data_IF_836830826273
#
_entry.id   IF_836830826273
#
_cell.length_a   1.000
_cell.length_b   1.000
_cell.length_c   1.000
_cell.angle_alpha   90.00
_cell.angle_beta   90.00
_cell.angle_gamma   90.00
#
_symmetry.space_group_name_H-M   'P 1'
#
loop_
_entity.id
_entity.type
_entity.pdbx_description
1 polymer ?
#
# COMPACT_ATOMS: atom_id res chain seq x y z
N UNK A 1 -3.79 1.46 3.09
CA UNK A 1 -5.58 0.50 2.92
C UNK A 1 -5.83 0.77 4.48
N UNK A 2 -5.19 2.06 5.42
CA UNK A 2 -5.88 2.48 6.55
C UNK A 2 -6.82 2.91 6.55
N UNK A 3 -8.16 2.82 7.01
CA UNK A 3 -9.26 3.95 7.53
C UNK A 3 -8.80 5.42 7.20
N UNK A 4 -7.76 5.78 7.92
CA UNK A 4 -7.15 7.21 7.46
C UNK A 4 -5.84 7.08 7.53
N UNK A 5 -5.55 7.95 6.71
CA UNK A 5 -3.72 7.87 6.02
C UNK A 5 -3.34 9.48 6.41
N UNK A 6 -2.54 9.74 6.08
CA UNK A 6 -2.16 11.33 6.20
C UNK A 6 -1.68 12.09 4.74
N UNK A 7 -2.23 12.93 5.00
CA UNK A 7 -1.41 13.57 3.47
C UNK A 7 -0.35 14.88 3.62
N UNK A 8 0.10 14.70 4.52
CA UNK A 8 1.48 15.20 4.52
C UNK A 8 2.54 14.52 5.59
N UNK A 9 3.85 14.13 4.31
CA UNK A 9 4.75 13.20 5.01
C UNK A 9 5.82 14.20 4.97
N UNK A 10 6.95 14.21 6.14
CA UNK A 10 8.15 14.63 6.19
C UNK A 10 9.10 13.80 6.74
N UNK A 11 10.40 14.05 5.39
CA UNK A 11 11.61 13.18 5.61
C UNK A 11 12.31 13.88 6.23
N UNK A 12 13.27 13.66 7.22
CA UNK A 12 14.52 13.68 7.60
C UNK A 12 15.52 13.64 7.47
N UNK A 13 16.66 13.96 7.08
CA UNK A 13 18.12 12.92 7.01
C UNK A 13 18.82 13.22 8.17
N UNK A 14 18.80 12.61 9.39
CA UNK A 14 19.55 12.62 10.29
C UNK A 14 21.14 12.34 9.67
N UNK A 15 20.97 10.96 8.65
CA UNK A 15 22.53 10.63 8.70
C UNK A 15 22.43 9.82 7.03
N UNK A 16 22.63 10.13 6.19
CA UNK A 16 22.89 9.37 5.20
C UNK A 16 23.44 8.43 5.26
N UNK A 17 23.28 7.04 4.20
CA UNK A 17 23.78 5.78 3.70
C UNK A 17 25.49 6.34 3.24
N UNK A 18 25.86 5.71 3.14
CA UNK A 18 27.64 5.46 2.24
C UNK A 18 27.53 5.25 0.97
N UNK A 19 26.27 4.31 0.42
CA UNK A 19 26.02 4.09 -0.71
C UNK A 19 24.50 3.89 -0.56
N UNK A 20 23.63 4.48 -1.57
CA UNK A 20 22.40 3.84 -2.01
C UNK A 20 21.63 5.09 -1.10
N UNK A 21 19.93 4.19 -0.64
CA UNK A 21 18.92 4.61 0.33
C UNK A 21 18.54 5.76 -0.23
N UNK A 22 18.77 6.29 -1.32
CA UNK A 22 17.59 7.23 -1.40
C UNK A 22 15.92 6.83 -1.57
N UNK A 23 15.82 7.81 -1.26
CA UNK A 23 13.90 7.96 -1.78
C UNK A 23 13.15 8.50 -2.88
N UNK A 24 13.17 7.23 -3.85
CA UNK A 24 12.44 7.56 -5.11
C UNK A 24 11.57 8.03 -4.88
N UNK A 25 10.96 9.17 -5.83
CA UNK A 25 9.57 9.66 -5.77
C UNK A 25 8.75 9.60 -6.92
N UNK A 26 7.95 9.83 -7.22
CA UNK A 26 6.75 9.37 -8.47
C UNK A 26 5.58 10.21 -8.23
N UNK A 27 5.13 11.02 -9.21
CA UNK A 27 3.90 11.64 -9.15
C UNK A 27 2.94 10.64 -9.70
N UNK A 28 2.07 10.60 -8.57
CA UNK A 28 1.03 10.00 -8.89
C UNK A 28 -0.27 10.64 -10.18
N UNK A 29 -0.25 11.60 -10.05
CA UNK A 29 -0.94 12.22 -11.67
C UNK A 29 -0.36 11.91 -12.95
N UNK A 30 1.14 12.04 -12.87
CA UNK A 30 1.69 11.59 -13.73
C UNK A 30 1.62 9.53 -14.12
N UNK A 31 1.34 9.21 -13.28
CA UNK A 31 1.19 7.84 -13.03
C UNK A 31 -0.25 7.67 -13.37
N UNK A 32 -1.20 8.05 -12.76
CA UNK A 32 -2.67 7.99 -13.68
C UNK A 32 -2.54 8.49 -15.17
N UNK A 33 -2.29 9.22 -15.86
CA UNK A 33 -1.90 9.80 -17.09
C UNK A 33 -1.10 8.36 -17.68
N UNK A 34 0.12 7.72 -17.42
CA UNK A 34 0.62 7.16 -18.18
C UNK A 34 -0.29 5.64 -18.45
N UNK A 35 -0.81 5.71 -17.38
CA UNK A 35 -1.35 4.07 -17.49
C UNK A 35 -2.33 4.49 -18.91
N UNK A 36 -1.85 2.67 -19.61
CA UNK A 36 -3.57 2.39 -20.63
C UNK A 36 -4.68 3.04 -20.35
N UNK A 37 -5.20 3.36 -21.09
CA UNK A 37 -6.86 4.23 -21.03
C UNK A 37 -7.52 2.68 -20.96
N UNK A 38 -7.68 1.27 -21.44
CA UNK A 38 -8.16 0.66 -20.73
C UNK A 38 -8.11 -0.63 -19.65
N UNK A 39 -6.41 -0.47 -18.62
CA UNK A 39 -5.90 -0.13 -17.69
C UNK A 39 -6.25 0.29 -16.42
N UNK A 40 -6.94 1.98 -16.66
CA UNK A 40 -7.16 2.94 -16.21
C UNK A 40 -8.70 2.56 -15.92
N UNK A 41 -9.33 2.61 -16.97
CA UNK A 41 -11.11 2.14 -16.66
C UNK A 41 -11.09 0.98 -15.54
N UNK A 42 -10.66 -0.39 -16.22
CA UNK A 42 -10.25 -1.71 -15.00
C UNK A 42 -9.90 -1.53 -13.97
N UNK A 43 -9.35 -0.59 -13.38
CA UNK A 43 -9.13 -0.23 -12.08
C UNK A 43 -9.97 0.77 -11.21
N UNK A 44 -10.75 1.86 -12.14
CA UNK A 44 -11.58 2.45 -11.61
C UNK A 44 -12.94 1.79 -11.25
N UNK A 45 -13.36 0.64 -12.33
CA UNK A 45 -14.72 0.26 -12.34
C UNK A 45 -14.22 -1.34 -11.27
N UNK A 46 -13.18 -1.61 -11.01
CA UNK A 46 -12.88 -2.70 -10.07
C UNK A 46 -12.95 -2.81 -8.77
N UNK A 47 -11.59 -1.29 -8.67
CA UNK A 47 -11.06 -1.13 -7.57
C UNK A 47 -10.05 -1.68 -7.18
N UNK A 48 -9.36 -2.51 -6.16
CA UNK A 48 -8.50 -3.45 -5.38
C UNK A 48 -9.27 -3.50 -3.91
N UNK A 49 -8.91 -5.15 -4.09
CA UNK A 49 -9.33 -5.89 -2.88
C UNK A 49 -7.82 -6.00 -2.35
N UNK A 50 -7.43 -5.72 -1.07
CA UNK A 50 -6.60 -5.75 -0.10
C UNK A 50 -6.64 -7.26 0.98
N UNK A 51 -5.80 -8.22 1.08
CA UNK A 51 -5.96 -9.34 1.78
C UNK A 51 -4.77 -9.35 2.44
N UNK A 52 -5.02 -9.58 3.93
CA UNK A 52 -3.76 -9.98 4.68
C UNK A 52 -4.21 -11.04 5.68
N UNK A 53 -3.12 -11.69 6.03
CA UNK A 53 -3.65 -12.83 6.64
C UNK A 53 -2.09 -13.01 7.76
N UNK A 54 -2.86 -12.96 9.22
CA UNK A 54 -2.20 -12.73 10.23
C UNK A 54 -1.66 -13.70 10.51
N UNK A 55 -0.81 -14.54 10.35
CA UNK A 55 -0.03 -16.14 11.54
C UNK A 55 1.08 -15.44 11.83
N UNK A 56 0.74 -16.45 13.02
CA UNK A 56 1.87 -15.89 13.81
C UNK A 56 3.86 -16.64 13.74
N UNK A 57 4.48 -15.83 13.41
CA UNK A 57 6.34 -15.86 12.95
C UNK A 57 6.24 -16.07 11.36
N UNK A 58 4.88 -15.66 10.68
CA UNK A 58 4.92 -14.93 9.39
C UNK A 58 5.25 -13.40 9.06
N UNK A 59 4.53 -12.79 9.69
CA UNK A 59 4.57 -11.21 9.30
C UNK A 59 3.63 -10.89 10.81
N UNK A 60 3.59 -9.38 10.78
CA UNK A 60 3.23 -8.87 12.12
C UNK A 60 1.97 -9.70 12.23
N UNK A 61 1.71 -10.01 13.96
CA UNK A 61 0.63 -10.57 14.22
C UNK A 61 0.05 -9.29 14.16
N UNK A 62 -1.76 -9.96 14.09
CA UNK A 62 -2.61 -9.23 14.51
C UNK A 62 -2.75 -8.63 15.88
N UNK A 63 -2.42 -9.58 17.05
CA UNK A 63 -2.29 -9.01 17.96
C UNK A 63 -1.04 -7.15 18.03
N UNK A 64 -0.06 -7.18 17.28
CA UNK A 64 0.90 -6.23 17.24
C UNK A 64 0.18 -5.34 16.25
N UNK A 65 -0.27 -5.43 15.35
CA UNK A 65 -0.96 -4.51 14.10
C UNK A 65 -1.91 -3.82 15.03
N UNK A 66 -2.79 -4.70 16.06
CA UNK A 66 -3.67 -3.90 16.44
C UNK A 66 -3.93 -3.07 17.47
N UNK A 67 -2.45 -3.62 18.23
CA UNK A 67 -1.99 -3.08 19.75
C UNK A 67 -3.40 -3.51 21.11
N UNK A 68 -3.55 -4.95 20.36
CA UNK A 68 -4.24 -5.50 21.27
C UNK A 68 -4.62 -6.63 21.02
N UNK A 69 -5.00 -7.36 22.24
CA UNK A 69 -5.04 -8.89 22.51
C UNK A 69 -6.87 -9.51 22.05
N UNK A 70 -7.30 -8.59 22.29
CA UNK A 70 -8.67 -8.41 22.66
C UNK A 70 -9.22 -8.37 20.89
N UNK A 71 -10.58 -9.22 20.59
CA UNK A 71 -10.69 -9.77 19.38
C UNK A 71 -12.29 -8.94 19.04
N UNK A 72 -12.67 -8.50 20.29
CA UNK A 72 -13.85 -7.05 19.93
C UNK A 72 -13.28 -6.48 19.55
N UNK A 73 -12.25 -5.81 20.07
CA UNK A 73 -11.47 -4.73 19.31
C UNK A 73 -11.39 -4.87 18.55
N UNK A 74 -10.84 -5.87 18.19
CA UNK A 74 -10.28 -5.95 16.39
C UNK A 74 -11.85 -6.16 15.50
N UNK A 75 -12.46 -6.40 15.59
CA UNK A 75 -13.80 -6.78 15.13
C UNK A 75 -14.76 -5.35 14.82
N UNK A 76 -14.45 -4.86 15.91
CA UNK A 76 -15.13 -3.65 15.82
C UNK A 76 -14.42 -2.12 14.78
N UNK A 77 -13.16 -2.55 15.26
CA UNK A 77 -12.32 -1.53 14.34
C UNK A 77 -12.76 -2.08 13.17
N UNK A 78 -12.48 -3.27 12.49
CA UNK A 78 -12.82 -4.18 10.78
C UNK A 78 -14.43 -3.38 10.50
N UNK A 79 -15.45 -3.57 11.40
CA UNK A 79 -16.92 -3.38 11.34
C UNK A 79 -16.59 -1.66 11.02
N UNK A 80 -16.00 -0.52 11.67
CA UNK A 80 -15.85 0.36 11.53
C UNK A 80 -15.06 1.42 10.28
N UNK A 81 -14.34 0.61 9.95
CA UNK A 81 -13.03 0.65 8.92
C UNK A 81 -13.81 -0.18 7.50
N UNK A 82 -14.97 -0.86 7.58
CA UNK A 82 -15.02 -1.64 6.31
C UNK A 82 -14.19 -2.55 5.73
N UNK A 83 -13.61 -3.34 6.80
CA UNK A 83 -12.63 -4.17 6.42
C UNK A 83 -13.60 -5.60 7.31
N UNK A 84 -13.66 -6.54 5.58
CA UNK A 84 -14.36 -8.02 6.10
C UNK A 84 -13.19 -8.72 6.95
N UNK A 85 -13.83 -9.08 7.33
CA UNK A 85 -12.33 -10.11 9.00
C UNK A 85 -13.16 -11.49 8.71
N UNK A 86 -12.52 -12.43 9.42
CA UNK A 86 -12.34 -13.78 9.39
C UNK A 86 -11.62 -14.43 10.22
N UNK A 87 -11.77 -15.32 11.79
CA UNK A 87 -11.11 -15.45 12.29
C UNK A 87 -10.46 -16.98 12.03
N UNK A 88 -8.85 -17.36 11.65
CA UNK A 88 -8.95 -18.70 11.11
C UNK A 88 -8.74 -19.42 12.25
N UNK A 89 -7.72 -20.71 11.99
CA UNK A 89 -7.29 -21.13 12.97
C UNK A 89 -6.16 -21.19 13.61
N UNK A 90 -5.62 -21.97 14.60
CA UNK A 90 -4.72 -21.14 15.65
C UNK A 90 -4.71 -19.48 16.04
N UNK A 91 -5.87 -19.02 16.17
CA UNK A 91 -5.73 -17.78 16.51
C UNK A 91 -5.55 -16.75 15.48
N UNK A 92 -5.61 -17.44 14.06
CA UNK A 92 -5.26 -16.17 12.90
C UNK A 92 -6.29 -15.56 12.61
N UNK A 93 -5.57 -14.41 11.91
CA UNK A 93 -7.01 -13.87 11.39
C UNK A 93 -6.93 -13.02 9.96
N UNK A 94 -7.77 -13.41 8.92
CA UNK A 94 -7.82 -12.73 7.51
C UNK A 94 -8.61 -11.72 7.70
N UNK A 95 -7.74 -10.48 6.74
CA UNK A 95 -8.82 -9.12 6.55
C UNK A 95 -8.40 -8.85 4.83
N UNK A 96 -9.66 -8.73 4.50
CA UNK A 96 -10.00 -8.31 2.94
C UNK A 96 -10.86 -6.76 3.24
N UNK A 97 -9.94 -6.31 2.46
CA UNK A 97 -10.67 -4.59 1.98
C UNK A 97 -10.67 -3.94 0.75
N UNK A 98 -11.71 -3.75 0.27
CA UNK A 98 -11.95 -2.84 -0.99
C UNK A 98 -11.81 -2.07 -0.99
N UNK A 99 -10.77 -0.98 -1.50
CA UNK A 99 -10.19 0.24 -1.49
C UNK A 99 -10.03 0.79 -3.08
N UNK A 100 -10.28 1.98 -3.43
CA UNK A 100 -10.00 2.59 -4.55
C UNK A 100 -8.21 2.53 -5.02
N UNK A 101 -8.54 2.47 -6.39
CA UNK A 101 -7.07 2.03 -7.19
C UNK A 101 -6.53 3.42 -7.36
N UNK A 102 -7.38 4.24 -7.85
CA UNK A 102 -7.31 5.93 -8.25
C UNK A 102 -8.54 6.73 -7.21
N UNK A 103 -7.89 7.41 -6.80
CA UNK A 103 -8.92 8.79 -6.17
C UNK A 103 -8.62 9.89 -6.70
N UNK A 104 -9.52 10.97 -6.34
CA UNK A 104 -9.86 12.49 -6.42
C UNK A 104 -8.73 12.82 -5.26
N UNK A 105 -8.02 13.75 -5.51
CA UNK A 105 -7.65 14.51 -4.85
C UNK A 105 -7.97 15.03 -3.98
N UNK A 106 -8.76 15.24 -2.70
CA UNK A 106 -9.82 16.26 -1.88
C UNK A 106 -9.07 17.87 -1.73
N UNK A 107 -8.46 18.55 -2.11
CA UNK A 107 -7.70 19.95 -1.82
C UNK A 107 -7.35 20.26 -4.00
N UNK A 108 -6.91 19.36 -4.53
CA UNK A 108 -6.71 19.99 -6.29
C UNK A 108 -7.43 19.44 -7.22
N UNK A 109 -8.35 18.54 -6.44
CA UNK A 109 -9.51 18.02 -7.76
C UNK A 109 -8.86 16.51 -8.39
N UNK A 110 -7.52 16.99 -8.93
CA UNK A 110 -6.29 15.89 -9.72
C UNK A 110 -6.80 14.38 -8.87
N UNK A 111 -7.10 13.60 -10.65
CA UNK A 111 -7.00 12.20 -10.15
C UNK A 111 -5.47 12.24 -9.99
N UNK A 112 -5.56 10.59 -9.16
CA UNK A 112 -4.08 10.12 -8.60
C UNK A 112 -4.55 8.67 -8.73
N UNK A 113 -3.19 7.82 -9.08
CA UNK A 113 -3.10 6.65 -9.36
C UNK A 113 -2.47 6.44 -7.15
N UNK A 114 -3.27 6.46 -6.73
CA UNK A 114 -2.79 5.99 -4.93
C UNK A 114 -3.63 4.94 -4.33
N UNK A 115 -2.36 4.39 -4.10
CA UNK A 115 -2.72 3.18 -3.92
C UNK A 115 -1.45 2.35 -3.55
N UNK A 116 -1.49 0.67 -2.54
CA UNK A 116 -0.23 0.37 -2.27
C UNK A 116 0.03 -1.36 -3.00
N UNK A 117 -0.54 -0.89 -5.00
CA UNK A 117 -0.45 -1.90 -5.22
C UNK A 117 1.01 -3.30 -5.16
N UNK A 118 2.14 -2.15 -5.29
CA UNK A 118 3.32 -2.44 -5.26
C UNK A 118 3.88 -3.50 -4.33
N UNK A 119 3.39 -2.56 -3.45
CA UNK A 119 3.70 -3.04 -1.88
C UNK A 119 3.05 -3.92 -1.13
N UNK A 120 2.04 -5.20 -2.06
CA UNK A 120 1.10 -5.82 -1.65
C UNK A 120 1.40 -7.70 -2.62
N UNK A 121 1.54 -7.20 -3.63
CA UNK A 121 1.32 -7.95 -4.69
C UNK A 121 2.56 -8.52 -4.84
N UNK A 122 1.90 -10.17 -5.12
CA UNK A 122 3.50 -10.96 -4.62
C UNK A 122 4.35 -11.13 -6.08
N UNK A 123 4.06 -10.80 -7.07
CA UNK A 123 4.61 -10.71 -8.32
C UNK A 123 5.55 -9.49 -8.09
N UNK A 124 5.58 -8.38 -7.14
CA UNK A 124 6.84 -7.42 -6.76
C UNK A 124 7.70 -7.88 -5.82
N UNK A 125 7.69 -9.59 -5.51
CA UNK A 125 8.61 -9.68 -4.58
C UNK A 125 9.67 -10.47 -5.70
N UNK A 126 10.95 -10.67 -5.04
CA UNK A 126 12.01 -11.50 -5.67
C UNK A 126 11.53 -12.89 -6.10
N UNK A 127 12.33 -13.19 -7.00
CA UNK A 127 11.27 -14.31 -7.96
C UNK A 127 12.02 -15.42 -6.48
N UNK A 128 12.90 -15.74 -5.75
CA UNK A 128 12.91 -16.36 -4.78
C UNK A 128 12.22 -16.67 -3.81
N UNK A 129 11.87 -15.51 -3.48
CA UNK A 129 10.91 -15.08 -2.35
C UNK A 129 9.55 -15.57 -2.47
N UNK A 130 9.39 -15.16 -4.02
CA UNK A 130 7.73 -15.37 -4.22
C UNK A 130 7.39 -16.82 -4.38
N UNK A 131 8.41 -18.01 -5.03
CA UNK A 131 8.61 -19.24 -5.19
C UNK A 131 8.28 -20.05 -3.66
N UNK A 132 9.00 -19.35 -2.79
CA UNK A 132 9.26 -19.99 -1.43
C UNK A 132 7.57 -19.69 -1.04
N UNK A 133 7.04 -18.88 -0.86
CA UNK A 133 6.06 -18.55 -0.44
C UNK A 133 4.58 -18.80 -1.02
N UNK A 134 4.56 -18.81 -2.42
CA UNK A 134 3.46 -19.93 -3.25
C UNK A 134 3.62 -21.37 -2.75
N UNK A 135 4.94 -21.73 -2.25
CA UNK A 135 5.47 -23.16 -1.95
C UNK A 135 4.29 -23.74 -0.88
N UNK A 136 4.78 -22.78 0.03
CA UNK A 136 4.71 -22.82 1.42
C UNK A 136 3.29 -22.97 2.13
N UNK A 137 2.50 -21.71 1.59
CA UNK A 137 1.03 -20.98 1.63
C UNK A 137 -0.06 -21.54 0.53
N UNK A 138 0.79 -21.57 -0.63
CA UNK A 138 -0.68 -21.14 -1.78
C UNK A 138 -0.73 -19.83 -1.75
N UNK A 139 -1.28 -19.60 -2.56
CA UNK A 139 -1.86 -18.02 -2.72
C UNK A 139 -2.92 -17.41 -1.97
N UNK A 140 -3.78 -18.18 -1.38
CA UNK A 140 -4.83 -17.78 -0.54
C UNK A 140 -3.88 -17.33 0.75
N UNK A 141 -2.67 -18.05 1.05
CA UNK A 141 -2.48 -17.87 2.63
C UNK A 141 -1.42 -17.25 2.25
N UNK A 142 -1.01 -16.38 1.43
CA UNK A 142 0.31 -15.10 1.53
C UNK A 142 -0.40 -14.23 2.23
N UNK A 143 0.83 -14.16 3.47
CA UNK A 143 0.69 -13.08 4.16
C UNK A 143 0.37 -11.48 4.20
N UNK A 144 0.23 -11.22 2.74
CA UNK A 144 -0.09 -10.26 1.94
C UNK A 144 -0.56 -10.65 0.34
N UNK A 145 -1.11 -9.87 -0.02
CA UNK A 145 -1.70 -10.22 -1.50
C UNK A 145 -2.63 -8.88 -1.80
N UNK A 146 -3.19 -8.78 -3.10
CA UNK A 146 -4.13 -7.89 -3.68
C UNK A 146 -4.94 -8.28 -4.89
N UNK A 147 -5.70 -8.22 -5.09
CA UNK A 147 -6.69 -8.54 -6.53
C UNK A 147 -7.51 -7.54 -6.69
N UNK A 148 -8.20 -7.40 -7.77
CA UNK A 148 -9.45 -6.56 -8.53
C UNK A 148 -10.34 -6.86 -7.59
N UNK A 149 -11.19 -5.43 -7.02
CA UNK A 149 -11.87 -5.41 -6.00
C UNK A 149 -13.65 -6.51 -6.22
N UNK A 150 -13.64 -7.54 -7.32
CA UNK A 150 -14.55 -8.43 -7.51
C UNK A 150 -13.37 -10.01 -7.23
N UNK A 151 -11.92 -9.54 -6.46
CA UNK A 151 -11.90 -11.04 -6.18
C UNK A 151 -10.76 -11.61 -7.09
N UNK A 152 -11.02 -11.17 -8.82
CA UNK A 152 -10.11 -11.63 -9.87
C UNK A 152 -9.00 -11.50 -9.68
N UNK A 153 -7.80 -12.32 -10.06
CA UNK A 153 -6.24 -11.92 -9.78
C UNK A 153 -5.62 -10.56 -10.82
N UNK A 154 -5.02 -9.83 -10.38
CA UNK A 154 -4.25 -8.89 -11.56
C UNK A 154 -3.21 -9.86 -11.94
N UNK A 155 -3.21 -9.63 -13.24
CA UNK A 155 -2.10 -10.52 -13.99
C UNK A 155 -0.24 -10.11 -13.95
N UNK A 156 0.29 -10.82 -13.57
CA UNK A 156 1.74 -10.52 -13.91
C UNK A 156 2.15 -9.20 -14.98
N UNK A 157 1.61 -9.41 -15.89
CA UNK A 157 1.89 -8.31 -17.06
C UNK A 157 1.41 -7.21 -16.78
N UNK A 158 -0.16 -7.07 -15.86
CA UNK A 158 -0.18 -5.70 -15.39
C UNK A 158 0.65 -4.75 -14.74
N UNK A 159 1.38 -5.89 -14.06
CA UNK A 159 1.96 -5.51 -12.83
C UNK A 159 3.48 -5.08 -13.30
N UNK A 160 3.92 -5.63 -13.99
CA UNK A 160 5.31 -5.33 -14.91
C UNK A 160 5.04 -3.90 -15.78
N UNK A 161 3.76 -3.89 -16.43
CA UNK A 161 3.19 -2.56 -16.90
C UNK A 161 3.46 -1.10 -15.58
N UNK A 162 3.02 -1.56 -14.51
CA UNK A 162 3.21 -0.43 -13.93
C UNK A 162 4.42 -0.27 -13.27
N UNK A 163 4.95 -1.59 -13.14
CA UNK A 163 6.35 -1.33 -12.42
C UNK A 163 7.15 -0.34 -13.72
N UNK A 164 7.11 -0.90 -14.85
CA UNK A 164 8.08 0.20 -15.99
C UNK A 164 7.91 1.38 -15.78
N UNK A 165 6.54 2.02 -15.88
CA UNK A 165 6.05 3.18 -15.52
C UNK A 165 6.77 3.64 -14.71
N UNK A 166 6.50 3.37 -13.12
CA UNK A 166 7.01 3.77 -12.26
C UNK A 166 8.51 3.70 -11.82
N UNK A 167 9.40 3.28 -12.63
CA UNK A 167 11.03 3.05 -13.11
C UNK A 167 11.20 4.35 -13.81
N UNK A 168 10.29 4.30 -15.09
CA UNK A 168 10.53 5.50 -16.15
C UNK A 168 10.31 6.89 -15.04
N UNK A 169 8.89 7.31 -14.41
CA UNK A 169 8.80 8.50 -13.78
C UNK A 169 9.39 8.87 -12.65
N UNK A 170 10.49 7.60 -12.34
CA UNK A 170 10.80 7.82 -10.57
C UNK A 170 12.18 9.19 -11.09
N UNK A 171 11.87 10.05 -9.73
CA UNK A 171 12.92 10.98 -9.61
C UNK A 171 13.55 10.34 -8.50
N UNK A 172 15.21 10.35 -8.37
CA UNK A 172 15.62 10.65 -7.27
C UNK A 172 16.70 10.95 -7.00
N UNK A 173 17.21 11.29 -5.88
CA UNK A 173 18.48 12.34 -5.34
C UNK A 173 19.31 11.61 -4.02
N UNK A 174 20.64 11.95 -3.82
CA UNK A 174 21.37 11.02 -3.19
C UNK A 174 21.02 12.31 -1.65
N UNK A 175 20.85 11.97 -0.84
CA UNK A 175 20.82 12.16 1.16
C UNK A 175 21.59 13.18 1.12
N UNK A 176 22.05 13.92 2.02
CA UNK A 176 22.68 14.91 2.45
C UNK A 176 22.02 15.31 4.28
N UNK A 177 22.69 14.84 4.68
CA UNK A 177 22.40 15.09 6.62
C UNK A 177 22.16 16.74 6.45
N UNK A 178 20.95 16.91 6.94
CA UNK A 178 19.88 17.95 7.69
C UNK A 178 19.05 18.21 6.29
N UNK A 179 18.95 17.40 5.12
CA UNK A 179 17.62 17.43 4.16
C UNK A 179 16.54 17.36 4.89
N UNK A 180 15.73 18.24 4.40
CA UNK A 180 14.19 17.83 4.47
C UNK A 180 13.57 17.65 3.33
N UNK A 181 12.74 16.82 3.20
CA UNK A 181 11.90 16.23 1.97
C UNK A 181 10.33 16.46 2.65
N UNK A 182 9.30 17.07 2.16
CA UNK A 182 7.87 17.30 2.20
C UNK A 182 6.70 16.66 0.94
N UNK A 183 6.46 16.11 1.47
CA UNK A 183 5.54 14.87 0.51
C UNK A 183 4.21 15.46 0.58
N UNK A 184 3.11 15.63 -0.49
CA UNK A 184 2.20 15.55 -0.44
C UNK A 184 1.42 13.52 -0.90
N UNK A 185 1.48 13.34 0.45
CA UNK A 185 1.20 11.73 0.26
C UNK A 185 0.31 11.25 -0.87
N UNK A 186 -0.27 11.70 -1.37
CA UNK A 186 -1.71 11.42 -2.39
C UNK A 186 -0.85 11.68 -3.68
N UNK A 187 -0.51 12.83 -3.44
CA UNK A 187 0.10 13.02 -4.96
C UNK A 187 1.66 12.39 -5.17
N UNK A 188 2.03 12.05 -4.49
CA UNK A 188 3.56 11.36 -4.08
C UNK A 188 3.74 10.72 -4.04
N UNK A 189 3.88 9.27 -4.78
CA UNK A 189 4.26 7.94 -4.11
C UNK A 189 6.10 7.96 -3.70
N UNK A 190 6.46 7.16 -2.91
CA UNK A 190 7.74 7.14 -2.21
C UNK A 190 8.14 5.19 -1.84
N UNK A 191 9.57 5.25 -2.38
CA UNK A 191 10.07 4.06 -1.90
C UNK A 191 11.45 4.60 -1.44
N UNK A 192 12.07 3.88 -0.51
CA UNK A 192 14.11 3.34 -0.08
C UNK A 192 14.48 2.36 -1.30
N UNK A 193 15.54 3.10 -1.78
CA UNK A 193 16.62 2.18 -2.34
C UNK A 193 17.38 1.36 -1.38
N UNK A 194 17.65 0.24 -2.06
CA UNK A 194 18.97 -0.54 -1.02
C UNK A 194 20.01 0.13 -0.42
N UNK A 195 20.92 -0.30 0.08
CA UNK A 195 22.05 0.82 0.77
C UNK A 195 23.27 0.17 1.84
N UNK A 196 23.63 0.64 1.49
CA UNK A 196 25.23 0.23 2.61
C UNK A 196 25.47 0.78 3.74
N UNK A 197 25.93 0.67 4.72
CA UNK A 197 26.09 1.39 5.89
C UNK A 197 25.07 1.82 6.69
N UNK A 198 25.45 2.96 7.64
CA UNK A 198 24.40 3.30 8.64
C UNK A 198 23.20 4.18 7.92
N UNK A 199 22.35 4.29 7.48
CA UNK A 199 21.68 5.30 7.26
C UNK A 199 20.51 5.73 8.57
N UNK A 200 19.83 6.57 8.93
CA UNK A 200 18.78 7.56 9.60
C UNK A 200 18.24 8.06 8.73
N UNK A 201 16.67 7.82 8.42
CA UNK A 201 15.84 9.06 8.26
C UNK A 201 14.90 8.64 9.49
N UNK A 202 14.29 9.89 9.53
CA UNK A 202 13.52 10.15 10.62
C UNK A 202 11.98 10.63 9.69
N UNK A 203 10.88 9.89 10.80
CA UNK A 203 9.49 10.50 9.14
C UNK A 203 8.44 10.95 10.19
N UNK A 204 8.39 11.91 9.58
CA UNK A 204 6.27 12.53 10.86
C UNK A 204 5.66 12.49 9.56
N UNK A 205 4.64 12.36 9.86
CA UNK A 205 3.40 12.29 9.38
C UNK A 205 2.19 13.11 9.75
N UNK A 206 1.13 13.69 9.00
CA UNK A 206 0.05 14.92 9.49
C UNK A 206 -0.58 15.43 8.48
N UNK A 207 -1.68 15.75 9.20
CA UNK A 207 -3.24 16.37 8.41
C UNK A 207 -3.67 15.08 7.85
N UNK A 208 -3.93 14.08 9.02
CA UNK A 208 -4.75 13.05 8.67
C UNK A 208 -6.18 13.50 7.94
N UNK A 209 -6.66 12.43 7.02
CA UNK A 209 -7.55 12.42 6.40
C UNK A 209 -8.58 11.05 6.28
N UNK A 210 -9.42 11.41 6.50
CA UNK A 210 -10.31 10.49 6.36
C UNK A 210 -11.52 10.29 5.28
N UNK A 211 -11.45 9.57 4.33
CA UNK A 211 -13.05 9.73 3.49
C UNK A 211 -14.00 9.44 4.17
N UNK A 212 -15.02 10.18 4.00
CA UNK A 212 -16.18 10.14 4.55
C UNK A 212 -16.58 9.34 3.92
N UNK A 213 -17.59 8.25 4.41
CA UNK A 213 -18.55 6.62 4.13
C UNK A 213 -19.49 7.59 3.95
N UNK A 214 -19.61 7.40 2.78
CA UNK A 214 -21.07 7.74 2.01
C UNK A 214 -22.00 6.06 2.39
N UNK A 215 -22.99 6.44 3.44
CA UNK A 215 -23.57 5.56 3.53
C UNK A 215 -24.89 5.69 2.25
N UNK A 216 -24.71 4.80 1.53
CA UNK A 216 -25.62 5.03 0.52
C UNK A 216 -27.07 4.37 1.07
N UNK A 217 -28.00 5.13 2.03
CA UNK A 217 -29.16 4.52 2.28
C UNK A 217 -29.66 3.34 1.44
N UNK A 218 -29.48 2.06 1.58
CA UNK A 218 -30.40 1.11 0.91
C UNK A 218 -31.92 1.07 1.43
N UNK A 219 -32.51 2.36 1.40
CA UNK A 219 -34.35 2.20 1.02
C UNK A 219 -34.28 1.33 -0.37
N UNK A 220 -35.05 1.01 -0.19
CA UNK A 220 -36.22 0.06 -0.99
C UNK A 220 -36.10 -1.71 -0.98
#
# INVERSE_FOLDING_TARGET
HLHQYPLKIWFFCVQPSLQGGETPIVDCRQMYQLLDAKLREKFEQKQLMYVRNYTEGLDVSWQDFFHTSDKAVVENYCREASIHFEWRKNNGLRTCKICPAISQHPKTGEMVFFNQLQLHHVSCLDPATRKSLLSMFGEENLPRNVYYGDGSPIEDSVMAEIQAIYREASISFPWQQGDVLMLDNMLVAHSRNPYIGARKIVVAMGEMFQKEIVTQDMEG
#
